data_IF_624460367802
#
_entry.id   IF_624460367802
#
_cell.length_a   1.000
_cell.length_b   1.000
_cell.length_c   1.000
_cell.angle_alpha   90.00
_cell.angle_beta   90.00
_cell.angle_gamma   90.00
#
_symmetry.space_group_name_H-M   'P 1'
#
loop_
_entity.id
_entity.type
_entity.pdbx_description
1 polymer ?
#
# COMPACT_ATOMS: atom_id res chain seq x y z
N UNK A 1 -69.93 7.71 -47.88
CA UNK A 1 -69.41 6.65 -46.72
C UNK A 1 -67.92 6.34 -46.84
N UNK A 2 -67.45 6.29 -47.93
CA UNK A 2 -66.16 5.89 -47.60
C UNK A 2 -64.94 7.05 -46.82
N UNK A 3 -65.48 8.88 -47.21
CA UNK A 3 -64.71 10.28 -46.05
C UNK A 3 -65.08 9.50 -44.74
N UNK A 4 -66.12 9.09 -44.17
CA UNK A 4 -66.16 8.81 -43.09
C UNK A 4 -65.05 7.79 -42.18
N UNK A 5 -65.34 6.06 -43.31
CA UNK A 5 -64.56 5.25 -42.62
C UNK A 5 -63.19 5.96 -42.41
N UNK A 6 -62.51 6.99 -43.30
CA UNK A 6 -61.09 7.01 -43.54
C UNK A 6 -60.96 8.30 -42.14
N UNK A 7 -62.26 8.88 -42.21
CA UNK A 7 -62.30 9.76 -40.59
C UNK A 7 -61.98 9.25 -39.79
N UNK A 8 -62.73 7.86 -39.25
CA UNK A 8 -62.74 7.25 -37.90
C UNK A 8 -61.34 6.30 -37.81
N UNK A 9 -60.72 5.78 -39.01
CA UNK A 9 -59.32 5.16 -39.18
C UNK A 9 -58.27 6.29 -38.81
N UNK A 10 -58.49 7.58 -38.95
CA UNK A 10 -57.41 7.92 -39.05
C UNK A 10 -57.54 8.62 -37.62
N UNK A 11 -58.36 8.91 -37.00
CA UNK A 11 -58.75 9.20 -35.31
C UNK A 11 -58.34 7.98 -34.47
N UNK A 12 -58.67 6.74 -35.10
CA UNK A 12 -58.39 5.67 -34.18
C UNK A 12 -56.61 5.15 -34.22
N UNK A 13 -55.96 5.33 -35.27
CA UNK A 13 -54.84 5.31 -35.10
C UNK A 13 -53.86 6.35 -35.01
N UNK A 14 -54.00 7.59 -34.56
CA UNK A 14 -53.58 8.58 -33.92
C UNK A 14 -53.14 8.52 -32.77
N UNK A 15 -53.68 8.26 -31.55
CA UNK A 15 -52.99 7.69 -30.11
C UNK A 15 -51.37 6.34 -30.65
N UNK A 16 -51.32 5.58 -31.54
CA UNK A 16 -50.30 5.05 -31.55
C UNK A 16 -48.99 5.59 -31.95
N UNK A 17 -49.32 6.54 -32.77
CA UNK A 17 -48.44 7.45 -33.49
C UNK A 17 -47.31 7.77 -31.90
N UNK A 18 -47.81 8.85 -31.00
CA UNK A 18 -47.49 9.59 -29.93
C UNK A 18 -46.85 8.46 -28.73
N UNK A 19 -47.10 7.02 -28.36
CA UNK A 19 -46.44 6.82 -27.70
C UNK A 19 -45.19 6.04 -28.44
N UNK A 20 -45.08 5.93 -29.74
CA UNK A 20 -43.48 5.62 -30.64
C UNK A 20 -42.67 7.28 -30.00
N UNK A 21 -43.14 8.26 -30.11
CA UNK A 21 -42.48 9.78 -29.85
C UNK A 21 -41.96 10.33 -28.36
N UNK A 22 -42.59 9.14 -27.33
CA UNK A 22 -42.33 9.92 -26.17
C UNK A 22 -40.57 9.70 -26.19
N UNK A 23 -39.93 10.54 -26.02
CA UNK A 23 -38.23 10.20 -25.13
C UNK A 23 -38.44 9.33 -24.26
N UNK A 24 -37.74 8.13 -24.00
CA UNK A 24 -37.95 6.94 -22.97
C UNK A 24 -36.84 7.88 -22.08
N UNK A 25 -36.98 8.25 -20.85
CA UNK A 25 -36.19 8.75 -19.55
C UNK A 25 -34.57 8.38 -20.15
N UNK A 26 -33.90 8.92 -20.73
CA UNK A 26 -32.61 8.34 -21.01
C UNK A 26 -31.97 8.52 -19.33
N UNK A 27 -31.52 7.95 -18.55
CA UNK A 27 -30.71 7.77 -17.34
C UNK A 27 -29.30 8.56 -18.09
N UNK A 28 -29.52 9.26 -18.32
CA UNK A 28 -28.00 9.84 -18.32
C UNK A 28 -27.25 9.86 -16.99
N UNK A 29 -26.65 9.27 -16.55
CA UNK A 29 -25.05 8.68 -15.78
C UNK A 29 -24.26 9.02 -16.22
N UNK A 30 -23.86 10.06 -15.58
CA UNK A 30 -21.96 10.60 -16.03
C UNK A 30 -21.35 9.18 -15.79
N UNK A 31 -20.62 8.77 -17.02
CA UNK A 31 -19.81 7.44 -16.92
C UNK A 31 -18.40 8.12 -16.02
N UNK A 32 -18.00 7.75 -14.96
CA UNK A 32 -17.08 7.57 -14.31
C UNK A 32 -15.74 7.87 -14.92
N UNK A 33 -15.17 9.07 -14.65
CA UNK A 33 -14.32 10.09 -15.97
C UNK A 33 -14.20 10.36 -17.37
N UNK A 34 -16.05 10.80 -17.25
CA UNK A 34 -16.26 11.94 -18.08
C UNK A 34 -15.17 13.36 -17.93
N UNK A 35 -15.05 13.64 -19.37
CA UNK A 35 -14.45 14.97 -19.51
C UNK A 35 -15.49 16.03 -18.34
N UNK A 36 -14.33 16.96 -17.46
CA UNK A 36 -14.70 17.48 -16.83
C UNK A 36 -15.16 16.82 -15.29
N UNK A 37 -15.29 15.53 -14.85
CA UNK A 37 -15.04 14.85 -13.41
C UNK A 37 -13.87 14.92 -13.14
N UNK A 38 -13.86 15.83 -11.92
CA UNK A 38 -12.76 15.71 -10.73
C UNK A 38 -11.98 14.37 -10.99
N UNK A 39 -10.95 14.52 -11.24
CA UNK A 39 -10.08 13.08 -10.85
C UNK A 39 -9.98 13.49 -9.40
N UNK A 40 -10.04 11.95 -8.61
CA UNK A 40 -9.64 12.27 -7.28
C UNK A 40 -8.23 12.47 -7.13
N UNK A 41 -7.87 13.35 -6.05
CA UNK A 41 -6.53 14.12 -5.65
C UNK A 41 -5.96 12.51 -5.23
N UNK A 42 -4.67 12.52 -5.64
CA UNK A 42 -4.20 11.70 -5.10
C UNK A 42 -3.72 11.18 -3.12
N UNK A 43 -4.10 10.99 -2.88
CA UNK A 43 -3.38 10.47 -1.33
C UNK A 43 -1.62 11.07 -0.75
N UNK A 44 -1.65 11.66 0.11
CA UNK A 44 -0.36 12.00 0.92
C UNK A 44 0.44 10.88 0.24
N UNK A 45 1.71 11.11 -0.26
CA UNK A 45 2.61 9.89 -0.20
C UNK A 45 3.38 9.70 1.57
N UNK A 46 3.13 9.32 1.93
CA UNK A 46 4.00 9.09 2.88
C UNK A 46 4.99 7.88 2.74
N UNK A 47 5.96 9.05 3.09
CA UNK A 47 7.75 8.32 2.79
C UNK A 47 7.84 7.30 4.28
N UNK A 48 7.77 6.16 4.07
CA UNK A 48 8.49 5.40 5.31
C UNK A 48 10.06 6.18 6.14
N UNK A 49 9.91 6.21 7.02
CA UNK A 49 10.85 6.17 8.12
C UNK A 49 11.92 5.23 7.73
N UNK A 50 13.20 6.09 7.07
CA UNK A 50 14.29 5.00 7.07
C UNK A 50 14.37 4.19 8.14
N UNK A 51 15.30 3.15 8.12
CA UNK A 51 15.61 2.39 8.94
C UNK A 51 16.87 3.15 9.66
N UNK A 52 16.97 3.05 10.86
CA UNK A 52 18.12 3.70 11.25
C UNK A 52 19.67 3.41 11.38
N UNK A 53 20.64 4.18 10.84
CA UNK A 53 21.48 4.42 10.24
C UNK A 53 22.82 3.20 11.04
N UNK A 54 23.21 2.10 10.49
CA UNK A 54 24.25 1.18 11.25
C UNK A 54 25.31 1.91 11.97
N UNK A 55 25.72 1.84 12.98
CA UNK A 55 26.89 2.46 13.91
C UNK A 55 27.26 3.63 13.27
N UNK A 56 28.89 3.32 12.96
CA UNK A 56 29.63 4.49 12.08
C UNK A 56 29.28 4.60 10.87
N UNK A 57 27.83 4.50 10.39
CA UNK A 57 27.72 5.20 9.31
C UNK A 57 28.78 4.36 8.16
N UNK A 58 28.99 3.36 8.33
CA UNK A 58 29.46 2.29 7.51
C UNK A 58 28.72 1.03 6.85
N UNK A 59 28.76 0.53 5.55
CA UNK A 59 27.66 -0.61 4.60
C UNK A 59 27.98 -1.85 5.90
N UNK A 60 27.03 -2.20 6.12
CA UNK A 60 27.37 -3.36 6.77
C UNK A 60 27.83 -3.64 8.87
N UNK A 61 27.44 -2.34 8.83
CA UNK A 61 27.90 -2.45 10.54
C UNK A 61 26.64 -2.97 11.13
N UNK A 62 26.70 -3.26 12.40
CA UNK A 62 25.49 -3.78 13.26
C UNK A 62 24.62 -2.30 13.66
N UNK A 63 23.13 -2.60 13.34
CA UNK A 63 22.20 -1.54 14.19
C UNK A 63 22.33 -1.26 15.41
N UNK A 64 22.63 -2.00 16.17
CA UNK A 64 22.67 -2.00 17.64
C UNK A 64 24.73 -1.78 18.28
N UNK A 65 24.66 -1.53 18.93
CA UNK A 65 25.76 -1.17 19.97
C UNK A 65 26.15 -2.21 21.23
N UNK A 66 27.48 -2.77 20.77
CA UNK A 66 27.74 -3.73 21.53
C UNK A 66 26.73 -4.22 22.96
N UNK A 67 26.31 -5.17 23.16
CA UNK A 67 26.45 -5.36 24.78
C UNK A 67 27.16 -6.16 25.46
N UNK A 68 26.87 -5.32 26.50
CA UNK A 68 27.88 -6.19 27.60
C UNK A 68 27.91 -8.16 27.80
N UNK A 69 29.05 -8.81 27.62
CA UNK A 69 28.66 -10.17 27.71
C UNK A 69 29.44 -10.11 29.01
N UNK A 70 29.03 -11.36 29.89
CA UNK A 70 30.11 -11.69 31.23
C UNK A 70 30.62 -12.49 30.72
N UNK A 71 32.09 -12.25 30.99
CA UNK A 71 33.38 -13.24 31.08
C UNK A 71 33.25 -14.29 31.23
N UNK A 72 33.78 -15.01 30.95
CA UNK A 72 34.30 -16.87 31.33
C UNK A 72 34.75 -16.39 32.77
N UNK A 73 34.60 -17.50 33.66
CA UNK A 73 35.00 -17.55 34.77
C UNK A 73 36.61 -17.73 34.64
N UNK A 74 37.07 -17.01 35.57
CA UNK A 74 38.70 -16.82 35.64
C UNK A 74 39.26 -17.71 35.99
N UNK A 75 38.51 -18.69 37.21
CA UNK A 75 39.03 -19.50 37.67
C UNK A 75 38.66 -20.97 37.03
N UNK A 76 38.56 -21.27 35.78
CA UNK A 76 38.30 -22.12 35.15
C UNK A 76 39.52 -22.02 33.50
N UNK A 77 40.46 -23.00 33.84
CA UNK A 77 41.31 -23.61 32.97
C UNK A 77 41.14 -23.48 32.07
N UNK A 78 41.79 -22.76 30.66
CA UNK A 78 41.24 -22.25 29.33
C UNK A 78 41.59 -24.05 28.67
N UNK A 79 40.90 -24.64 27.70
CA UNK A 79 41.46 -25.75 27.41
C UNK A 79 42.25 -25.83 26.50
N UNK A 80 43.36 -26.14 26.64
CA UNK A 80 44.68 -25.90 26.13
C UNK A 80 45.62 -25.48 26.50
N UNK A 81 45.44 -24.81 27.74
CA UNK A 81 46.55 -23.87 28.21
C UNK A 81 47.14 -23.83 29.50
N UNK A 82 48.19 -24.89 29.94
CA UNK A 82 48.90 -25.09 31.09
C UNK A 82 49.35 -23.73 31.81
N UNK A 83 48.94 -23.36 33.08
CA UNK A 83 49.49 -22.61 33.57
C UNK A 83 50.95 -22.48 33.67
N UNK A 84 51.62 -21.08 33.57
CA UNK A 84 53.02 -21.16 33.65
C UNK A 84 53.13 -21.56 34.69
N UNK A 85 54.66 -22.30 35.30
CA UNK A 85 55.02 -22.34 36.65
C UNK A 85 55.54 -21.08 36.80
N UNK A 86 55.55 -20.31 38.31
CA UNK A 86 55.87 -19.43 39.23
C UNK A 86 57.34 -19.23 39.09
N UNK A 87 57.90 -17.87 38.60
CA UNK A 87 58.87 -17.45 38.75
C UNK A 87 59.72 -17.82 40.09
N UNK A 88 61.08 -18.19 40.55
CA UNK A 88 61.22 -18.20 41.40
C UNK A 88 61.96 -17.13 41.92
N UNK A 89 61.85 -16.61 43.64
CA UNK A 89 62.23 -15.20 43.92
C UNK A 89 63.53 -14.96 43.83
N UNK A 90 64.05 -13.86 43.10
CA UNK A 90 65.88 -13.20 43.23
C UNK A 90 66.07 -13.06 44.57
N UNK A 91 67.03 -14.36 45.43
CA UNK A 91 67.27 -13.48 46.51
C UNK A 91 68.62 -12.84 46.60
N UNK A 92 68.48 -11.77 47.50
CA UNK A 92 69.44 -10.77 47.80
C UNK A 92 70.18 -10.94 48.77
#
# INVERSE_FOLDING_TARGET
MFPAILAVSILALAPCAEAAGQPTPRINTSVPGAPGTPTPTPYPQITPSTPPKAGDNRPGAPLLPPMPLPGPRKDQPLPGLQPEPPKAPIKH
#
